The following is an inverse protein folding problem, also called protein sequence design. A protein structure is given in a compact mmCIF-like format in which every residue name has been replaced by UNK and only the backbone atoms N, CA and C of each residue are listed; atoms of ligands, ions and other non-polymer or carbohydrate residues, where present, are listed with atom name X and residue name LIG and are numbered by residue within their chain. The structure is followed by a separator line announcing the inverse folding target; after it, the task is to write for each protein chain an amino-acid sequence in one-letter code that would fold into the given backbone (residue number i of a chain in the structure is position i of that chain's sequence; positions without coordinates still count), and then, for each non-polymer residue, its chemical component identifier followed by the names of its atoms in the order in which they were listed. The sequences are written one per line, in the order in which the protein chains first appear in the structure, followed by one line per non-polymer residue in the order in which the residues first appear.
data_IF_979325609615
#
_entry.id   IF_979325609615
#
_cell.length_a   1.000
_cell.length_b   1.000
_cell.length_c   1.000
_cell.angle_alpha   90.00
_cell.angle_beta   90.00
_cell.angle_gamma   90.00
#
_symmetry.space_group_name_H-M   'P 1'
#
loop_
_entity.id
_entity.type
_entity.pdbx_description
1 polymer ?
#
# COMPACT_ATOMS: atom_id res chain seq x y z
N UNK A 1 -4.62 3.44 -6.94
CA UNK A 1 -3.24 3.77 -8.08
C UNK A 1 -3.23 3.75 -8.68
N UNK A 2 -2.64 4.82 -9.83
CA UNK A 2 -2.83 4.84 -11.61
C UNK A 2 -1.04 4.54 -11.85
N UNK A 3 -0.34 4.09 -10.92
CA UNK A 3 0.91 3.93 -11.35
C UNK A 3 1.86 2.65 -10.48
N UNK A 4 2.70 2.37 -11.37
CA UNK A 4 3.63 0.77 -10.48
C UNK A 4 2.49 -0.37 -10.41
N UNK A 5 2.92 -1.06 -9.83
CA UNK A 5 2.80 -2.76 -9.71
C UNK A 5 1.24 -3.07 -9.48
N UNK A 6 0.61 -2.00 -8.45
CA UNK A 6 -0.40 -2.23 -7.76
C UNK A 6 -1.44 -1.19 -8.69
N UNK A 7 -1.07 -0.87 -9.83
CA UNK A 7 -2.21 -0.38 -10.60
C UNK A 7 -3.14 -1.34 -11.19
N UNK A 8 -4.49 -0.42 -10.84
CA UNK A 8 -5.52 -1.19 -11.63
C UNK A 8 -6.29 -1.66 -10.50
N UNK A 9 -5.54 -2.03 -9.20
CA UNK A 9 -6.26 -2.33 -7.75
C UNK A 9 -7.32 -1.60 -7.07
N UNK A 10 -8.23 -0.54 -7.72
CA UNK A 10 -7.68 0.42 -7.15
C UNK A 10 -8.77 1.07 -6.25
N UNK A 11 -9.80 0.14 -5.98
CA UNK A 11 -11.02 0.31 -4.99
C UNK A 11 -10.36 -0.51 -3.43
N UNK A 12 -9.45 0.33 -2.85
CA UNK A 12 -9.41 -0.04 -0.99
C UNK A 12 -9.35 1.51 -0.19
N UNK A 13 -9.55 1.29 1.01
CA UNK A 13 -9.84 2.19 1.78
C UNK A 13 -8.38 2.31 2.37
N UNK A 14 -7.94 3.58 2.69
CA UNK A 14 -6.92 4.30 3.20
C UNK A 14 -6.98 3.82 4.62
N UNK A 15 -6.15 3.25 5.01
CA UNK A 15 -6.22 2.65 6.55
C UNK A 15 -5.53 3.51 7.53
N UNK A 16 -4.08 4.15 6.95
CA UNK A 16 -2.76 4.94 7.64
C UNK A 16 -2.11 5.51 7.18
N UNK A 17 -2.33 6.70 7.65
CA UNK A 17 -1.01 7.21 6.56
C UNK A 17 0.38 7.77 7.41
N UNK A 18 1.33 6.76 6.83
CA UNK A 18 2.72 7.29 7.92
C UNK A 18 3.36 8.17 7.30
N UNK A 19 3.22 9.54 7.74
CA UNK A 19 3.87 10.28 7.46
C UNK A 19 5.42 10.99 7.62
N UNK A 20 6.13 10.31 8.83
CA UNK A 20 7.29 9.73 8.79
C UNK A 20 8.30 9.70 7.78
N UNK A 21 7.70 8.34 6.27
CA UNK A 21 7.69 8.28 5.36
C UNK A 21 7.27 8.45 4.60
N UNK A 22 6.35 10.01 4.61
CA UNK A 22 5.34 10.03 3.38
C UNK A 22 4.86 9.08 2.20
N UNK A 23 4.51 8.04 3.02
CA UNK A 23 3.69 6.90 2.67
C UNK A 23 1.97 6.35 3.12
N UNK A 24 1.22 6.22 2.13
CA UNK A 24 0.08 5.63 2.44
C UNK A 24 -0.29 4.14 2.70
N UNK A 25 -0.98 3.05 3.51
CA UNK A 25 -1.18 2.04 3.46
C UNK A 25 -2.40 1.97 3.13
N UNK A 26 -3.14 0.81 2.15
CA UNK A 26 -4.30 0.53 1.89
C UNK A 26 -4.72 -0.74 1.88
N UNK A 27 -6.04 -0.88 2.25
CA UNK A 27 -6.53 -2.34 2.71
C UNK A 27 -6.11 -3.42 1.93
N UNK A 28 -6.24 -3.57 0.55
CA UNK A 28 -5.78 -4.81 -0.15
C UNK A 28 -4.62 -4.73 -0.68
N UNK A 29 -3.39 -3.65 -0.66
CA UNK A 29 -1.96 -3.74 -1.01
C UNK A 29 -1.44 -3.93 -0.01
N UNK A 30 -1.21 -5.39 -0.07
CA UNK A 30 -0.34 -6.10 1.21
C UNK A 30 0.60 -7.14 0.15
N UNK A 31 1.48 -7.41 0.62
CA UNK A 31 2.73 -8.62 0.92
C UNK A 31 3.27 -9.06 1.58
N UNK A 32 3.61 -10.46 1.20
CA UNK A 32 3.85 -11.68 2.36
C UNK A 32 5.50 -11.66 2.46
N UNK A 33 5.32 -12.03 3.85
CA UNK A 33 7.24 -11.71 4.00
C UNK A 33 7.55 -13.16 4.11
N UNK A 34 8.74 -13.72 4.36
CA UNK A 34 9.00 -15.17 4.53
C UNK A 34 8.91 -15.64 5.32
N UNK A 35 8.54 -15.00 6.29
CA UNK A 35 7.54 -15.47 7.64
C UNK A 35 6.37 -15.87 7.37
N UNK A 36 5.62 -15.93 6.13
CA UNK A 36 4.33 -16.38 6.35
C UNK A 36 3.25 -14.71 6.48
N UNK A 37 3.64 -14.02 6.86
CA UNK A 37 2.82 -12.83 7.69
C UNK A 37 2.59 -11.43 6.20
N UNK A 38 1.46 -11.24 6.52
CA UNK A 38 1.51 -9.83 5.54
C UNK A 38 1.36 -8.42 6.21
N UNK A 39 2.19 -7.76 5.48
CA UNK A 39 2.23 -6.42 5.57
C UNK A 39 1.57 -5.72 4.53
N UNK A 40 1.33 -4.67 5.15
CA UNK A 40 1.07 -3.33 3.86
C UNK A 40 1.92 -2.64 3.32
N UNK A 41 2.02 -2.70 2.08
CA UNK A 41 2.86 -1.88 1.04
C UNK A 41 2.64 -0.79 1.02
N UNK A 42 4.04 0.52 1.43
CA UNK A 42 3.89 1.93 1.39
C UNK A 42 3.54 2.32 -0.20
N UNK A 43 2.58 2.75 -0.37
CA UNK A 43 2.08 3.61 -1.06
C UNK A 43 2.67 5.14 -1.76
N UNK A 44 3.46 5.49 -2.32
CA UNK A 44 3.31 7.12 -2.61
C UNK A 44 1.98 7.62 -2.99
N UNK A 45 1.48 8.78 -2.15
CA UNK A 45 0.77 9.17 -2.37
C UNK A 45 -0.05 10.43 -3.67
N UNK A 46 1.41 10.45 -4.29
CA UNK A 46 1.04 10.60 -5.93
C UNK A 46 1.12 9.61 -7.05
N UNK A 47 1.02 8.36 -6.50
CA UNK A 47 1.15 7.40 -7.30
C UNK A 47 -0.13 6.77 -7.88
#
# INVERSE_FOLDING_TARGET
VVRGHYKGQQVGKVIQVYRKKFVIYIERIQREKANSASVYVGIDPSK
#
